data_IF_210493216774
#
_entry.id   IF_210493216774
#
_cell.length_a   1.000
_cell.length_b   1.000
_cell.length_c   1.000
_cell.angle_alpha   90.00
_cell.angle_beta   90.00
_cell.angle_gamma   90.00
#
_symmetry.space_group_name_H-M   'P 1'
#
loop_
_entity.id
_entity.type
_entity.pdbx_description
1 polymer ?
#
# COMPACT_ATOMS: atom_id res chain seq x y z
N UNK A 1 73.53 9.36 32.61
CA UNK A 1 72.54 8.96 31.12
C UNK A 1 72.25 7.53 31.19
N UNK A 2 70.54 7.64 31.47
CA UNK A 2 69.91 6.81 31.04
C UNK A 2 69.47 6.22 29.62
N UNK A 3 69.83 4.86 29.74
CA UNK A 3 69.48 4.12 28.26
C UNK A 3 68.14 3.10 29.00
N UNK A 4 67.26 3.37 27.86
CA UNK A 4 66.09 2.74 28.52
C UNK A 4 65.83 1.22 27.42
N UNK A 5 65.14 0.67 28.28
CA UNK A 5 65.06 -1.51 27.72
C UNK A 5 63.82 -1.18 26.74
N UNK A 6 64.19 -1.93 25.99
CA UNK A 6 63.81 -1.98 24.63
C UNK A 6 62.08 -2.81 24.32
N UNK A 7 61.22 -2.65 23.13
CA UNK A 7 60.51 -3.59 23.16
C UNK A 7 60.56 -3.98 21.13
N UNK A 8 60.40 -5.41 21.32
CA UNK A 8 60.48 -5.90 19.75
C UNK A 8 59.17 -5.44 18.83
N UNK A 9 59.12 -5.68 17.76
CA UNK A 9 57.78 -5.45 16.76
C UNK A 9 57.30 -6.59 16.59
N UNK A 10 56.57 -7.22 16.86
CA UNK A 10 55.34 -8.32 16.27
C UNK A 10 54.32 -7.69 15.67
N UNK A 11 53.79 -7.90 14.91
CA UNK A 11 53.03 -7.83 13.93
C UNK A 11 51.55 -6.84 13.97
N UNK A 12 52.05 -5.92 12.89
CA UNK A 12 50.55 -5.45 12.58
C UNK A 12 50.37 -5.33 11.75
N UNK A 13 49.41 -6.82 12.09
CA UNK A 13 47.95 -7.35 10.71
C UNK A 13 47.10 -7.78 11.42
N UNK A 14 46.32 -7.60 11.55
CA UNK A 14 45.13 -7.73 12.15
C UNK A 14 43.98 -6.45 12.53
N UNK A 15 43.47 -5.91 11.53
CA UNK A 15 41.67 -5.55 11.59
C UNK A 15 40.44 -5.50 10.86
N UNK A 16 40.68 -6.53 10.27
CA UNK A 16 40.16 -6.55 8.80
C UNK A 16 38.91 -7.71 9.48
N UNK A 17 38.37 -7.90 10.25
CA UNK A 17 37.19 -8.69 10.45
C UNK A 17 36.13 -8.18 11.78
N UNK A 18 34.93 -8.38 11.22
CA UNK A 18 34.00 -8.20 12.16
C UNK A 18 32.98 -7.59 12.00
N UNK A 19 31.90 -7.24 10.29
CA UNK A 19 30.88 -7.26 10.22
C UNK A 19 30.71 -7.88 9.25
N UNK A 20 30.32 -9.43 9.58
CA UNK A 20 29.03 -10.30 8.79
C UNK A 20 28.25 -10.93 9.99
N UNK A 21 26.92 -11.20 9.50
CA UNK A 21 26.20 -11.96 10.55
C UNK A 21 25.69 -10.67 11.75
N UNK A 22 25.36 -9.63 10.84
CA UNK A 22 23.84 -9.07 11.23
C UNK A 22 22.51 -9.75 10.33
N UNK A 23 22.34 -11.36 10.91
CA UNK A 23 21.07 -11.68 10.62
C UNK A 23 20.04 -10.79 10.87
N UNK A 24 19.65 -10.04 10.23
CA UNK A 24 18.12 -9.16 10.33
C UNK A 24 16.83 -10.58 10.21
N UNK A 25 16.57 -10.81 11.57
CA UNK A 25 16.04 -11.89 11.95
C UNK A 25 14.56 -11.35 11.44
N UNK A 26 14.41 -12.36 10.63
CA UNK A 26 12.67 -11.67 9.83
C UNK A 26 11.87 -11.62 11.27
N UNK A 27 11.06 -10.29 11.84
CA UNK A 27 10.02 -10.73 12.93
C UNK A 27 9.47 -11.99 12.95
N UNK A 28 9.47 -12.35 13.92
CA UNK A 28 9.09 -13.95 14.42
C UNK A 28 7.03 -13.40 13.88
N UNK A 29 6.85 -12.25 14.37
CA UNK A 29 5.20 -12.22 14.00
C UNK A 29 4.78 -11.65 12.81
N UNK A 30 5.62 -11.70 11.97
CA UNK A 30 5.38 -11.37 10.46
C UNK A 30 4.78 -12.37 9.83
N UNK A 31 5.69 -13.34 10.10
CA UNK A 31 5.50 -14.88 9.52
C UNK A 31 4.37 -15.79 10.34
N UNK A 32 3.68 -15.26 11.05
CA UNK A 32 2.84 -15.73 11.77
C UNK A 32 1.28 -15.10 11.24
N UNK A 33 1.72 -14.29 10.99
CA UNK A 33 0.28 -13.34 10.39
C UNK A 33 0.32 -13.17 8.84
N UNK A 34 1.54 -13.35 8.03
CA UNK A 34 1.39 -14.12 6.74
C UNK A 34 0.77 -15.26 6.20
N UNK A 35 1.21 -16.42 7.83
CA UNK A 35 1.03 -17.54 7.42
C UNK A 35 -0.92 -17.93 7.71
N UNK A 36 -1.13 -16.84 8.67
CA UNK A 36 -2.69 -17.28 9.14
C UNK A 36 -3.50 -16.51 7.84
N UNK A 37 -3.06 -15.25 7.17
CA UNK A 37 -3.65 -14.56 5.41
C UNK A 37 -3.32 -15.90 4.79
N UNK A 38 -2.47 -16.86 4.31
CA UNK A 38 -2.25 -17.62 3.04
C UNK A 38 -3.50 -18.75 3.63
N UNK A 39 -3.54 -19.05 4.83
CA UNK A 39 -4.56 -20.25 4.97
C UNK A 39 -6.19 -19.66 4.86
N UNK A 40 -6.17 -18.52 4.80
CA UNK A 40 -7.62 -17.81 4.60
C UNK A 40 -8.08 -18.01 3.12
N UNK A 41 -6.90 -18.92 2.02
CA UNK A 41 -7.55 -18.67 0.56
C UNK A 41 -8.37 -19.68 0.53
N UNK A 42 -9.40 -19.47 -0.31
CA UNK A 42 -10.47 -20.04 -0.71
C UNK A 42 -10.38 -20.15 -2.19
N UNK A 43 -10.83 -21.74 -2.64
CA UNK A 43 -10.44 -22.11 -4.08
C UNK A 43 -10.72 -21.20 -5.06
N UNK A 44 -11.53 -20.26 -5.11
CA UNK A 44 -11.91 -19.35 -5.79
C UNK A 44 -10.86 -18.07 -6.08
N UNK A 45 -9.74 -18.01 -5.20
CA UNK A 45 -8.67 -16.88 -5.61
C UNK A 45 -9.12 -16.10 -4.38
N UNK A 46 -10.44 -15.78 -3.51
CA UNK A 46 -10.45 -14.82 -2.69
C UNK A 46 -9.98 -15.40 -0.94
N UNK A 47 -9.58 -14.32 -0.30
CA UNK A 47 -9.30 -14.36 0.95
C UNK A 47 -10.05 -14.23 1.82
N UNK A 48 -11.19 -14.67 2.19
CA UNK A 48 -12.23 -14.69 3.27
C UNK A 48 -12.91 -15.70 3.87
N UNK A 49 -13.73 -15.59 5.33
CA UNK A 49 -14.34 -16.37 5.51
C UNK A 49 -16.06 -16.18 5.60
N UNK A 50 -17.12 -16.97 5.58
CA UNK A 50 -18.63 -16.66 5.47
C UNK A 50 -19.18 -15.60 6.57
N UNK A 51 -17.73 -15.17 7.55
CA UNK A 51 -18.27 -14.07 8.75
C UNK A 51 -17.75 -12.59 8.46
N UNK A 52 -16.64 -12.59 7.62
CA UNK A 52 -16.08 -11.61 7.35
C UNK A 52 -17.07 -10.26 7.08
N UNK A 53 -16.86 -9.35 7.63
CA UNK A 53 -18.27 -7.71 7.52
C UNK A 53 -17.27 -7.01 5.98
N UNK A 54 -16.02 -7.57 5.89
CA UNK A 54 -15.33 -6.98 4.42
C UNK A 54 -16.04 -8.21 3.04
N UNK A 55 -16.42 -6.90 2.24
CA UNK A 55 -16.58 -8.22 0.83
C UNK A 55 -15.21 -8.95 0.33
N UNK A 56 -15.46 -10.07 0.12
CA UNK A 56 -14.80 -11.36 -0.10
C UNK A 56 -13.61 -10.37 -1.42
N UNK A 57 -13.75 -9.28 -2.47
CA UNK A 57 -13.23 -8.26 -3.15
C UNK A 57 -11.87 -7.28 -2.00
N UNK A 58 -12.50 -6.57 -0.92
CA UNK A 58 -12.00 -5.56 -0.06
C UNK A 58 -10.47 -6.43 1.09
N UNK A 59 -11.27 -7.52 1.38
CA UNK A 59 -10.46 -8.43 1.97
C UNK A 59 -8.95 -9.31 1.32
N UNK A 60 -9.54 -9.71 0.01
CA UNK A 60 -8.38 -9.90 -1.00
C UNK A 60 -7.67 -9.43 -1.68
N UNK A 61 -8.14 -7.84 -1.55
CA UNK A 61 -7.09 -6.50 -2.09
C UNK A 61 -6.39 -6.28 -0.82
N UNK A 62 -7.03 -6.71 0.43
CA UNK A 62 -5.80 -6.15 1.68
C UNK A 62 -4.93 -7.04 1.59
N UNK A 63 -5.39 -7.96 1.59
CA UNK A 63 -4.85 -9.35 1.91
C UNK A 63 -3.20 -9.47 0.76
N UNK A 64 -3.55 -9.42 -0.19
CA UNK A 64 -3.12 -9.09 -1.32
C UNK A 64 -1.28 -7.92 -1.19
N UNK A 65 -1.93 -6.48 -0.86
CA UNK A 65 -1.43 -5.31 -0.41
C UNK A 65 -0.25 -5.59 0.74
N UNK A 66 -1.05 -6.31 2.10
CA UNK A 66 -0.35 -7.14 2.86
C UNK A 66 0.95 -7.69 2.51
N UNK A 67 0.88 -8.81 1.59
CA UNK A 67 2.25 -9.76 0.80
C UNK A 67 3.12 -8.90 0.50
N UNK A 68 2.33 -7.92 -0.44
CA UNK A 68 3.71 -7.09 -1.01
C UNK A 68 4.44 -6.28 0.18
N UNK A 69 3.41 -5.41 0.83
CA UNK A 69 4.43 -4.90 1.83
C UNK A 69 5.44 -5.48 2.74
N UNK A 70 5.13 -6.93 3.08
CA UNK A 70 5.91 -7.98 3.69
C UNK A 70 7.15 -8.39 3.02
N UNK A 71 6.97 -8.02 1.74
CA UNK A 71 7.52 -8.87 0.71
C UNK A 71 7.53 -10.06 0.50
N UNK A 72 6.33 -11.05 0.80
CA UNK A 72 5.58 -11.93 0.68
C UNK A 72 5.30 -12.09 -0.53
N UNK A 73 5.52 -12.07 -1.55
CA UNK A 73 4.98 -11.89 -3.12
C UNK A 73 4.99 -13.51 -3.71
N UNK A 74 5.33 -14.43 -3.16
CA UNK A 74 5.90 -15.68 -3.65
C UNK A 74 4.90 -16.61 -3.22
N UNK A 75 3.96 -16.34 -2.25
CA UNK A 75 2.85 -16.83 -1.70
C UNK A 75 1.72 -17.76 -2.76
N UNK A 76 1.87 -19.23 -3.33
CA UNK A 76 0.97 -20.30 -4.08
C UNK A 76 -0.20 -19.35 -4.46
N UNK A 77 -0.78 -18.80 -3.71
CA UNK A 77 -2.02 -18.16 -3.54
C UNK A 77 -2.36 -16.55 -4.14
N UNK A 78 -1.20 -16.39 -4.62
CA UNK A 78 -0.83 -14.97 -4.76
C UNK A 78 -1.92 -14.67 -6.65
N UNK A 79 -1.31 -15.83 -7.50
CA UNK A 79 -2.47 -15.45 -9.35
C UNK A 79 -3.93 -15.84 -8.97
N UNK A 80 -3.91 -16.54 -7.93
CA UNK A 80 -5.46 -16.83 -7.92
C UNK A 80 -5.98 -15.68 -7.39
N UNK A 81 -5.36 -15.03 -6.58
CA UNK A 81 -6.12 -13.38 -5.93
C UNK A 81 -5.55 -12.54 -6.47
N UNK A 82 -4.44 -12.29 -7.50
CA UNK A 82 -4.42 -11.40 -8.83
C UNK A 82 -5.70 -11.36 -9.59
N UNK A 83 -5.91 -12.67 -10.09
CA UNK A 83 -7.04 -12.86 -11.21
C UNK A 83 -8.24 -12.49 -10.48
N UNK A 84 -8.75 -12.75 -8.93
CA UNK A 84 -10.13 -12.78 -8.90
C UNK A 84 -10.40 -10.92 -8.10
N UNK A 85 -9.13 -10.45 -7.70
CA UNK A 85 -9.14 -8.85 -7.85
C UNK A 85 -9.73 -8.19 -9.27
N UNK A 86 -8.92 -8.38 -10.43
CA UNK A 86 -8.95 -8.37 -11.43
C UNK A 86 -9.82 -8.70 -12.33
N UNK A 87 -11.20 -9.69 -11.78
CA UNK A 87 -12.06 -9.79 -12.17
C UNK A 87 -13.65 -9.11 -12.08
N UNK A 88 -12.88 -8.52 -11.14
CA UNK A 88 -14.56 -7.34 -10.49
C UNK A 88 -14.35 -6.25 -11.03
N UNK A 89 -15.63 -6.17 -11.41
CA UNK A 89 -16.73 -5.26 -12.29
C UNK A 89 -16.83 -4.43 -11.93
N UNK A 90 -17.09 -4.25 -10.66
CA UNK A 90 -18.42 -2.93 -9.52
C UNK A 90 -17.19 -1.80 -9.56
N UNK A 91 -17.59 -0.94 -10.41
CA UNK A 91 -17.20 0.63 -10.80
C UNK A 91 -16.89 1.58 -9.49
N UNK A 92 -16.70 0.94 -8.55
CA UNK A 92 -16.62 2.17 -7.41
C UNK A 92 -15.24 2.72 -7.10
N UNK A 93 -14.98 4.03 -6.83
CA UNK A 93 -13.94 4.54 -6.58
C UNK A 93 -12.90 3.72 -5.27
N UNK A 94 -13.20 3.17 -4.47
CA UNK A 94 -12.64 2.08 -3.79
C UNK A 94 -11.86 0.91 -4.52
N UNK A 95 -12.92 0.45 -5.34
CA UNK A 95 -12.78 -1.16 -5.98
C UNK A 95 -11.29 -0.33 -7.17
N UNK A 96 -11.53 0.58 -7.73
CA UNK A 96 -10.78 1.08 -8.83
C UNK A 96 -9.85 1.35 -8.63
N UNK A 97 -9.40 1.93 -7.13
CA UNK A 97 -8.18 2.14 -6.49
C UNK A 97 -7.36 1.06 -6.21
N UNK A 98 -7.93 0.53 -5.31
CA UNK A 98 -7.86 -1.19 -5.15
C UNK A 98 -6.78 -2.07 -6.40
N UNK A 99 -7.57 -2.01 -7.29
CA UNK A 99 -7.14 -2.53 -8.53
C UNK A 99 -5.85 -1.89 -9.14
N UNK A 100 -6.44 -0.70 -9.20
CA UNK A 100 -4.77 0.51 -9.65
C UNK A 100 -3.81 -0.36 -8.61
N UNK A 101 -3.42 -0.12 -7.38
CA UNK A 101 -2.42 -0.61 -6.45
C UNK A 101 -2.30 -1.63 -6.63
N UNK A 102 -3.14 -3.10 -7.09
CA UNK A 102 -2.82 -4.62 -7.30
C UNK A 102 -1.98 -4.94 -8.78
N UNK A 103 -2.50 -3.75 -9.29
CA UNK A 103 -2.11 -4.03 -11.15
C UNK A 103 -0.77 -3.20 -10.72
N UNK A 104 -0.46 -2.18 -10.22
CA UNK A 104 0.82 -1.34 -10.14
C UNK A 104 1.75 -2.09 -9.40
N UNK A 105 1.44 -2.75 -7.87
CA UNK A 105 2.34 -3.93 -7.32
C UNK A 105 2.91 -5.11 -8.33
N UNK A 106 1.82 -5.70 -9.45
CA UNK A 106 1.89 -6.78 -10.33
C UNK A 106 3.19 -6.22 -11.66
N UNK A 107 3.28 -4.62 -11.26
CA UNK A 107 3.92 -4.19 -13.15
C UNK A 107 3.03 -4.81 -14.14
N UNK A 108 1.37 -4.60 -14.15
CA UNK A 108 0.63 -4.92 -14.97
C UNK A 108 0.32 -3.40 -15.31
N UNK A 109 -0.66 -2.99 -16.59
CA UNK A 109 -0.87 -1.66 -17.37
C UNK A 109 -1.86 -0.88 -16.50
N UNK A 110 -1.92 0.22 -16.37
CA UNK A 110 -2.93 0.99 -15.10
C UNK A 110 -3.30 1.77 -16.14
N UNK A 111 -3.03 2.34 -17.17
CA UNK A 111 -3.30 3.70 -17.60
C UNK A 111 -4.91 3.70 -17.82
N UNK A 112 -5.70 2.75 -18.15
CA UNK A 112 -7.16 2.38 -18.18
C UNK A 112 -7.72 3.11 -16.61
N UNK A 113 -7.14 2.62 -15.60
CA UNK A 113 -7.70 2.66 -14.26
C UNK A 113 -7.24 4.23 -13.61
N UNK A 114 -5.98 4.72 -14.55
CA UNK A 114 -5.71 5.99 -14.18
C UNK A 114 -6.74 7.00 -14.92
N UNK A 115 -6.84 7.01 -16.20
CA UNK A 115 -7.92 7.50 -16.92
C UNK A 115 -9.51 7.38 -16.19
N UNK A 116 -9.81 6.63 -15.87
CA UNK A 116 -11.46 6.29 -15.30
C UNK A 116 -11.10 7.17 -13.87
N UNK A 117 -10.13 6.62 -13.10
CA UNK A 117 -10.35 7.66 -12.03
C UNK A 117 -10.33 9.26 -12.23
N UNK A 118 -9.32 9.70 -13.03
CA UNK A 118 -8.85 11.00 -13.00
C UNK A 118 -10.29 11.73 -14.27
N UNK A 119 -10.92 11.35 -14.80
CA UNK A 119 -12.44 11.65 -15.15
C UNK A 119 -13.05 11.59 -14.17
N UNK A 120 -13.08 11.31 -12.90
CA UNK A 120 -13.80 11.42 -11.93
C UNK A 120 -13.41 12.66 -10.82
N UNK A 121 -12.52 13.26 -11.25
CA UNK A 121 -11.96 14.23 -10.78
C UNK A 121 -12.82 15.39 -10.37
N UNK A 122 -13.72 16.20 -10.03
CA UNK A 122 -14.55 16.75 -9.92
C UNK A 122 -13.63 18.20 -9.53
N UNK A 123 -14.21 19.79 -10.14
CA UNK A 123 -13.37 20.81 -10.20
C UNK A 123 -12.60 21.51 -8.99
N UNK A 124 -13.02 20.99 -7.92
CA UNK A 124 -13.12 21.01 -6.83
C UNK A 124 -11.60 20.41 -6.23
N UNK A 125 -11.51 19.15 -6.67
CA UNK A 125 -10.51 17.86 -6.20
C UNK A 125 -11.16 16.77 -6.38
N UNK A 126 -12.34 16.95 -5.83
CA UNK A 126 -12.80 15.55 -4.66
C UNK A 126 -13.26 14.65 -5.87
N UNK A 127 -13.53 13.05 -5.50
CA UNK A 127 -13.90 12.32 -5.96
C UNK A 127 -15.28 11.37 -5.45
N UNK A 128 -16.18 11.05 -5.90
CA UNK A 128 -17.39 10.16 -5.30
C UNK A 128 -17.02 8.62 -5.69
N UNK A 129 -18.44 7.91 -4.87
CA UNK A 129 -17.75 6.30 -5.08
C UNK A 129 -17.95 6.30 -6.36
N UNK A 130 -18.77 6.57 -7.10
CA UNK A 130 -19.39 6.39 -8.51
C UNK A 130 -19.05 7.59 -9.43
N UNK A 131 -19.19 7.74 -10.87
CA UNK A 131 -19.34 8.50 -11.81
C UNK A 131 -20.62 9.66 -11.61
N UNK A 132 -20.02 11.11 -11.56
CA UNK A 132 -21.02 11.64 -11.01
C UNK A 132 -22.00 11.92 -9.46
N UNK A 133 -21.14 11.42 -9.21
CA UNK A 133 -21.85 11.20 -7.27
C UNK A 133 -20.85 12.31 -6.30
N UNK A 134 -21.60 12.70 -5.54
CA UNK A 134 -20.40 13.89 -4.92
C UNK A 134 -19.62 12.94 -4.15
N UNK A 135 -18.55 14.20 -4.00
CA UNK A 135 -17.51 13.67 -3.35
C UNK A 135 -17.34 13.22 -1.46
N UNK A 136 -16.71 12.27 -1.63
CA UNK A 136 -16.77 11.91 -0.27
C UNK A 136 -15.07 12.03 0.12
N UNK A 137 -14.85 12.29 1.67
CA UNK A 137 -13.34 11.97 2.09
C UNK A 137 -12.77 10.85 1.80
N UNK A 138 -13.60 9.94 1.90
CA UNK A 138 -12.83 8.36 2.00
C UNK A 138 -12.55 7.74 0.64
N UNK A 139 -13.73 8.06 -0.73
CA UNK A 139 -13.44 7.86 -2.09
C UNK A 139 -12.42 8.81 -2.37
N UNK A 140 -12.47 10.31 -2.12
CA UNK A 140 -10.98 11.61 -2.27
C UNK A 140 -9.77 10.42 -2.29
N UNK A 141 -9.60 10.21 -0.97
CA UNK A 141 -8.15 9.31 -0.14
C UNK A 141 -8.13 8.34 -0.87
N UNK A 142 -9.10 7.34 -1.50
CA UNK A 142 -8.89 6.10 -2.08
C UNK A 142 -8.32 6.24 -3.54
N UNK A 143 -8.63 7.35 -3.51
CA UNK A 143 -8.00 7.67 -5.39
C UNK A 143 -6.75 8.31 -5.31
N UNK A 144 -6.87 9.12 -4.19
CA UNK A 144 -5.46 9.97 -3.92
C UNK A 144 -4.28 8.82 -4.02
N UNK A 145 -4.55 7.99 -3.05
CA UNK A 145 -3.86 6.98 -2.85
C UNK A 145 -3.31 6.39 -3.83
N UNK A 146 -4.20 5.56 -4.75
CA UNK A 146 -3.93 5.21 -5.69
C UNK A 146 -3.31 5.87 -6.92
N UNK A 147 -3.60 7.02 -6.90
CA UNK A 147 -2.74 7.96 -8.19
C UNK A 147 -2.02 8.18 -7.71
N UNK A 148 -1.19 8.28 -6.44
CA UNK A 148 0.09 8.76 -5.87
C UNK A 148 1.25 7.48 -6.41
N UNK A 149 0.33 5.98 -6.23
CA UNK A 149 1.38 4.69 -6.36
C UNK A 149 1.83 4.65 -8.02
N UNK A 150 0.80 5.75 -9.06
CA UNK A 150 1.23 5.78 -10.34
C UNK A 150 1.97 6.92 -10.91
N UNK A 151 2.53 8.06 -10.05
CA UNK A 151 3.08 9.19 -10.33
C UNK A 151 4.14 8.61 -11.37
N UNK A 152 4.66 7.57 -11.36
CA UNK A 152 5.66 6.95 -12.39
C UNK A 152 4.82 7.23 -13.73
N UNK A 153 4.06 7.61 -14.22
CA UNK A 153 3.51 7.24 -15.30
C UNK A 153 2.23 8.95 -15.82
N UNK A 154 2.97 9.77 -16.55
CA UNK A 154 2.62 10.42 -17.15
C UNK A 154 1.32 11.50 -15.96
N UNK A 155 0.91 11.21 -15.19
CA UNK A 155 -0.02 12.42 -14.29
C UNK A 155 1.10 13.44 -13.69
N UNK A 156 1.30 14.28 -14.08
CA UNK A 156 1.90 16.03 -13.29
C UNK A 156 1.24 15.58 -11.89
N UNK A 157 2.26 15.75 -10.69
CA UNK A 157 0.89 15.80 -9.18
C UNK A 157 0.92 17.25 -9.27
N UNK A 158 0.53 17.98 -9.65
CA UNK A 158 0.12 19.08 -9.75
C UNK A 158 -1.54 19.28 -10.59
N UNK A 159 -1.79 18.01 -10.98
CA UNK A 159 -3.50 17.64 -10.77
C UNK A 159 -3.56 17.15 -9.95
N UNK A 160 -3.12 16.64 -9.32
CA UNK A 160 -3.49 16.70 -7.85
C UNK A 160 -3.80 16.94 -6.75
N UNK A 161 -3.41 18.68 -6.70
CA UNK A 161 -2.86 19.45 -5.62
C UNK A 161 -4.35 20.38 -5.20
N UNK A 162 -5.68 20.04 -6.28
CA UNK A 162 -6.63 20.24 -5.62
C UNK A 162 -7.64 19.00 -4.97
N UNK A 163 -6.82 18.09 -5.10
CA UNK A 163 -7.42 16.42 -4.33
C UNK A 163 -7.05 16.89 -2.88
N UNK A 164 -5.76 17.30 -2.97
CA UNK A 164 -5.04 17.64 -1.57
C UNK A 164 -5.58 18.49 -1.14
N UNK A 165 -5.93 19.79 -1.55
CA UNK A 165 -6.39 21.12 -0.45
C UNK A 165 -7.85 20.67 -0.29
N UNK A 166 -8.32 19.76 -1.15
CA UNK A 166 -9.83 19.49 -0.18
C UNK A 166 -9.54 18.78 1.02
N UNK A 167 -8.73 17.55 0.88
CA UNK A 167 -8.69 17.14 1.85
C UNK A 167 -7.98 17.60 2.82
N UNK A 168 -7.21 18.52 2.58
CA UNK A 168 -6.73 19.30 4.04
C UNK A 168 -7.72 20.37 4.45
N UNK A 169 -9.05 21.07 3.50
CA UNK A 169 -10.23 21.89 4.26
C UNK A 169 -11.58 20.91 4.36
N UNK A 170 -10.94 19.43 4.15
CA UNK A 170 -12.14 18.67 5.34
C UNK A 170 -11.37 18.02 6.37
N UNK A 171 -10.27 18.38 7.08
CA UNK A 171 -9.99 18.37 8.39
C UNK A 171 -10.71 18.89 9.38
N UNK A 172 -11.13 18.32 10.55
CA UNK A 172 -11.58 18.91 11.69
C UNK A 172 -10.44 19.28 12.20
N UNK A 173 -10.56 20.39 13.74
CA UNK A 173 -10.03 20.72 14.81
C UNK A 173 -9.38 19.39 15.25
N UNK A 174 -10.00 18.43 15.44
CA UNK A 174 -9.30 17.50 16.31
C UNK A 174 -8.33 16.62 14.96
N UNK A 175 -8.01 17.13 14.32
CA UNK A 175 -7.35 16.66 12.84
C UNK A 175 -7.64 15.20 12.60
N UNK A 176 -9.41 14.73 13.03
CA UNK A 176 -9.86 13.93 11.65
C UNK A 176 -10.45 14.20 10.58
N UNK A 177 -10.58 13.26 9.85
CA UNK A 177 -11.85 13.75 8.32
C UNK A 177 -12.79 13.38 9.14
N UNK A 178 -14.13 14.03 8.23
CA UNK A 178 -15.09 13.61 8.11
C UNK A 178 -16.11 14.30 6.52
N UNK A 179 -17.55 13.60 6.27
CA UNK A 179 -18.11 14.14 5.72
C UNK A 179 -19.23 14.96 6.00
N UNK A 180 -19.09 16.05 6.07
CA UNK A 180 -20.19 17.27 6.30
C UNK A 180 -21.35 16.58 7.30
N UNK A 181 -20.74 17.54 8.67
CA UNK A 181 -21.33 17.07 9.87
C UNK A 181 -21.50 16.06 10.50
N UNK A 182 -21.23 14.59 10.03
CA UNK A 182 -20.40 13.95 11.03
C UNK A 182 -19.31 13.83 11.84
N UNK A 183 -19.12 12.82 12.74
CA UNK A 183 -18.02 12.74 13.60
C UNK A 183 -16.51 12.34 13.06
N UNK A 184 -15.44 13.27 13.33
CA UNK A 184 -14.32 12.56 12.82
C UNK A 184 -13.97 11.34 13.04
N UNK A 185 -13.97 10.46 11.74
CA UNK A 185 -13.30 9.29 11.78
C UNK A 185 -11.91 9.27 12.33
N UNK A 186 -11.26 8.74 12.42
CA UNK A 186 -9.91 8.59 13.16
C UNK A 186 -8.84 9.46 12.77
#
# INVERSE_FOLDING_TARGET
MLKKPGRSPTLMSGLILCIILSGIASPTLANQGVNWLTAQAQSNGHYNTPDDLATPFQATAETWRTFYQMGSTTQPTMTAAFDAINAESFPSTEYLARILITRTQAGQPVDDLITTLTARLQYNGGLGDLSDYDHTVIDTAFALEALAMTIFVDTSIQSLYPTIDLLLKQQHEDGGWADNGNDSSV
#
